data_IF_142327295664
#
_entry.id   IF_142327295664
#
_cell.length_a   1.000
_cell.length_b   1.000
_cell.length_c   1.000
_cell.angle_alpha   90.00
_cell.angle_beta   90.00
_cell.angle_gamma   90.00
#
_symmetry.space_group_name_H-M   'P 1'
#
loop_
_entity.id
_entity.type
_entity.pdbx_description
1 polymer ?
#
# COMPACT_ATOMS: atom_id res chain seq x y z
N UNK A 1 -36.08 -82.62 -0.38
CA UNK A 1 -37.74 -82.49 -1.30
C UNK A 1 -38.47 -82.18 -0.28
N UNK A 2 -39.31 -81.27 -0.86
CA UNK A 2 -40.91 -80.69 -0.38
C UNK A 2 -41.15 -80.25 0.97
N UNK A 3 -41.07 -79.08 0.93
CA UNK A 3 -41.71 -77.90 1.76
C UNK A 3 -43.50 -78.18 1.03
N UNK A 4 -44.41 -77.23 1.95
CA UNK A 4 -44.53 -76.50 2.91
C UNK A 4 -45.97 -76.71 4.41
N UNK A 5 -45.70 -76.31 5.34
CA UNK A 5 -46.62 -75.51 5.98
C UNK A 5 -45.94 -74.99 7.69
N UNK A 6 -46.51 -74.19 8.70
CA UNK A 6 -47.54 -72.85 8.17
C UNK A 6 -47.40 -72.57 9.39
N UNK A 7 -48.10 -71.07 8.97
CA UNK A 7 -47.80 -69.93 10.47
C UNK A 7 -49.35 -70.13 11.35
N UNK A 8 -48.70 -70.00 12.62
CA UNK A 8 -49.77 -69.27 13.60
C UNK A 8 -49.24 -68.93 15.11
N UNK A 9 -49.86 -67.58 14.85
CA UNK A 9 -49.76 -66.39 15.67
C UNK A 9 -50.05 -66.32 17.48
N UNK A 10 -49.93 -66.24 18.24
CA UNK A 10 -50.17 -65.80 19.67
C UNK A 10 -50.21 -64.13 20.16
N UNK A 11 -51.33 -63.68 20.01
CA UNK A 11 -51.52 -62.18 20.77
C UNK A 11 -51.15 -61.75 21.90
N UNK A 12 -50.54 -60.63 22.61
CA UNK A 12 -50.73 -59.65 23.39
C UNK A 12 -50.60 -58.75 23.94
N UNK A 13 -51.06 -57.26 23.97
CA UNK A 13 -51.39 -56.07 24.67
C UNK A 13 -50.97 -55.05 24.03
N UNK A 14 -51.58 -53.96 23.79
CA UNK A 14 -51.50 -52.73 23.75
C UNK A 14 -50.96 -51.93 24.91
N UNK A 15 -50.26 -50.89 24.46
CA UNK A 15 -50.65 -49.71 25.16
C UNK A 15 -50.48 -48.58 24.11
N UNK A 16 -50.80 -47.54 23.99
CA UNK A 16 -51.08 -46.47 23.45
C UNK A 16 -49.83 -45.91 23.39
N UNK A 17 -49.29 -45.31 22.33
CA UNK A 17 -48.10 -43.91 22.39
C UNK A 17 -48.70 -42.56 21.48
N UNK A 18 -49.31 -41.84 22.35
CA UNK A 18 -49.70 -41.03 21.72
C UNK A 18 -48.61 -39.88 21.64
N UNK A 19 -47.58 -39.58 20.51
CA UNK A 19 -46.61 -38.64 20.39
C UNK A 19 -47.32 -37.53 19.60
N UNK A 20 -47.58 -36.05 20.39
CA UNK A 20 -48.13 -35.28 19.75
C UNK A 20 -47.11 -34.13 18.89
N UNK A 21 -47.44 -34.28 17.59
CA UNK A 21 -47.18 -33.52 16.80
C UNK A 21 -47.36 -31.90 16.51
N UNK A 22 -46.49 -31.45 17.83
CA UNK A 22 -46.62 -30.01 17.66
C UNK A 22 -45.67 -29.47 16.61
N UNK A 23 -47.46 -29.18 15.11
CA UNK A 23 -46.89 -28.09 13.90
C UNK A 23 -46.57 -26.81 14.91
N UNK A 24 -45.07 -26.12 14.72
CA UNK A 24 -45.11 -24.96 15.63
C UNK A 24 -45.22 -24.17 13.89
N UNK A 25 -45.69 -23.62 13.34
CA UNK A 25 -46.25 -23.01 12.26
C UNK A 25 -45.30 -22.00 12.94
N UNK A 26 -44.20 -21.50 12.47
CA UNK A 26 -43.17 -20.51 12.69
C UNK A 26 -43.18 -19.39 11.74
N UNK A 27 -43.55 -18.48 11.86
CA UNK A 27 -44.47 -17.20 10.82
C UNK A 27 -42.18 -16.52 10.79
N UNK A 28 -41.66 -17.37 9.73
CA UNK A 28 -40.18 -17.05 9.56
C UNK A 28 -40.84 -15.29 8.29
N UNK A 29 -40.62 -14.32 9.29
CA UNK A 29 -40.65 -13.03 9.02
C UNK A 29 -38.93 -13.21 8.57
N UNK A 30 -38.74 -13.30 7.29
CA UNK A 30 -37.45 -12.99 6.57
C UNK A 30 -37.23 -11.50 6.53
N UNK A 31 -36.41 -11.05 7.68
CA UNK A 31 -36.14 -9.80 7.79
C UNK A 31 -35.22 -9.93 6.54
N UNK A 32 -35.62 -9.27 5.71
CA UNK A 32 -35.04 -8.93 4.29
C UNK A 32 -33.98 -7.44 5.14
N UNK A 33 -32.85 -7.96 5.59
CA UNK A 33 -31.78 -6.80 5.96
C UNK A 33 -30.94 -6.54 4.63
N UNK A 34 -32.13 -5.58 3.69
CA UNK A 34 -31.64 -4.71 2.39
C UNK A 34 -30.31 -4.23 3.16
N UNK A 35 -28.77 -4.70 3.18
CA UNK A 35 -27.84 -4.08 3.50
C UNK A 35 -27.67 -3.18 2.29
N UNK A 36 -27.94 -1.85 2.03
CA UNK A 36 -28.48 -0.93 1.03
C UNK A 36 -26.65 -0.67 0.97
N UNK A 37 -25.95 -1.15 0.15
CA UNK A 37 -25.07 -1.16 -0.36
C UNK A 37 -24.70 0.18 -1.22
N UNK A 38 -25.04 1.16 -0.37
CA UNK A 38 -24.92 2.67 -0.59
C UNK A 38 -23.76 2.54 -1.21
N UNK A 39 -23.98 2.93 -2.98
CA UNK A 39 -22.22 3.48 -3.39
C UNK A 39 -22.36 4.52 -2.84
N UNK A 40 -20.73 4.86 -2.11
CA UNK A 40 -20.05 5.41 -1.45
C UNK A 40 -20.00 6.91 -2.35
N UNK A 41 -20.81 8.15 -2.56
CA UNK A 41 -20.48 9.30 -3.72
C UNK A 41 -18.99 9.22 -3.74
N UNK A 42 -18.80 8.92 -4.64
CA UNK A 42 -16.96 9.33 -4.57
C UNK A 42 -16.85 11.27 -4.89
N UNK A 43 -17.91 11.84 -4.98
CA UNK A 43 -17.61 13.05 -5.49
C UNK A 43 -17.57 14.37 -4.60
N UNK A 44 -18.44 13.98 -3.62
CA UNK A 44 -18.13 14.53 -2.55
C UNK A 44 -17.36 14.47 -1.35
N UNK A 45 -16.30 15.30 -0.66
CA UNK A 45 -15.96 15.17 0.50
C UNK A 45 -16.12 16.15 1.50
N UNK A 46 -15.45 15.20 3.09
CA UNK A 46 -15.57 16.11 4.13
C UNK A 46 -14.18 16.99 3.74
N UNK A 47 -14.28 18.31 3.98
CA UNK A 47 -13.11 19.02 4.00
C UNK A 47 -12.52 19.49 5.49
N UNK A 48 -11.48 18.90 5.76
CA UNK A 48 -10.63 19.39 6.86
C UNK A 48 -9.41 20.71 6.29
N UNK A 49 -9.01 21.25 7.09
CA UNK A 49 -8.30 22.27 6.66
C UNK A 49 -6.60 22.06 7.84
N UNK A 50 -5.87 22.02 7.53
CA UNK A 50 -4.42 22.41 8.31
C UNK A 50 -3.67 23.67 7.60
N UNK A 51 -3.50 24.53 8.35
CA UNK A 51 -2.50 25.44 8.50
C UNK A 51 -1.65 25.67 9.53
N UNK A 52 -0.52 25.87 9.40
CA UNK A 52 0.68 26.16 10.56
C UNK A 52 0.50 27.30 11.61
N UNK A 53 -0.01 28.28 10.19
CA UNK A 53 -0.15 30.21 10.96
C UNK A 53 -1.69 29.99 12.43
N UNK A 54 -2.51 29.03 11.80
CA UNK A 54 -4.28 28.74 12.77
C UNK A 54 -4.90 29.43 11.87
N UNK A 55 -5.04 29.14 10.61
CA UNK A 55 -6.05 30.16 10.01
C UNK A 55 -6.87 28.76 9.17
N UNK A 56 -6.75 27.50 9.46
CA UNK A 56 -7.04 26.41 9.32
C UNK A 56 -7.87 25.87 10.36
N UNK A 57 -8.78 24.58 10.31
CA UNK A 57 -9.18 24.03 11.08
C UNK A 57 -8.44 23.67 12.59
N UNK A 58 -7.36 22.80 12.06
CA UNK A 58 -6.11 22.40 12.76
C UNK A 58 -5.14 23.41 12.58
N UNK A 59 -3.82 23.27 13.18
CA UNK A 59 -2.56 23.84 12.78
C UNK A 59 -1.64 22.55 12.32
N UNK A 60 -1.83 21.51 12.92
CA UNK A 60 -1.09 20.07 12.91
C UNK A 60 -1.98 18.88 12.22
N UNK A 61 -0.90 18.25 11.46
CA UNK A 61 -1.88 17.03 10.61
C UNK A 61 -1.92 15.91 11.53
N UNK A 62 -1.50 15.65 12.71
CA UNK A 62 -2.06 14.73 13.38
C UNK A 62 -3.18 14.92 14.17
N UNK A 63 -3.30 16.29 14.56
CA UNK A 63 -4.93 16.48 15.46
C UNK A 63 -5.95 15.99 14.24
N UNK A 64 -5.58 16.75 13.27
CA UNK A 64 -6.96 16.84 11.69
C UNK A 64 -7.28 14.98 10.85
N UNK A 65 -5.98 14.36 11.65
CA UNK A 65 -6.51 13.08 11.01
C UNK A 65 -7.02 12.27 12.47
N UNK A 66 -6.87 13.12 14.15
CA UNK A 66 -6.93 12.16 15.15
C UNK A 66 -8.65 12.45 15.21
N UNK A 67 -8.96 13.86 14.49
CA UNK A 67 -10.59 14.08 14.53
C UNK A 67 -11.70 13.07 13.54
N UNK A 68 -10.81 12.58 12.68
CA UNK A 68 -11.53 11.75 11.86
C UNK A 68 -12.09 10.60 12.56
N UNK A 69 -14.09 10.47 12.64
CA UNK A 69 -14.15 9.04 13.79
C UNK A 69 -13.69 7.49 13.12
N UNK A 70 -13.40 6.88 14.43
CA UNK A 70 -13.00 5.39 13.85
C UNK A 70 -14.17 4.80 13.27
N UNK A 71 -14.06 3.59 12.64
CA UNK A 71 -14.33 3.10 11.26
C UNK A 71 -15.09 4.18 10.19
N UNK A 72 -14.47 5.05 9.97
CA UNK A 72 -14.39 6.48 9.16
C UNK A 72 -15.03 5.23 7.97
N UNK A 73 -16.78 5.75 7.59
CA UNK A 73 -16.60 5.53 6.00
C UNK A 73 -17.63 6.70 5.03
N UNK A 74 -16.76 7.70 5.24
CA UNK A 74 -17.14 9.47 4.55
C UNK A 74 -15.30 8.97 3.68
N UNK A 75 -15.69 10.18 2.82
CA UNK A 75 -14.50 10.68 2.08
C UNK A 75 -14.02 11.65 3.15
N UNK A 76 -13.12 11.89 3.65
CA UNK A 76 -12.29 13.08 4.23
C UNK A 76 -11.19 13.57 3.06
N UNK A 77 -10.78 14.74 3.13
CA UNK A 77 -9.87 15.88 2.62
C UNK A 77 -9.69 16.36 3.24
N UNK A 78 -8.36 15.77 3.93
CA UNK A 78 -7.67 16.49 4.72
C UNK A 78 -6.39 17.69 3.79
N UNK A 79 -7.12 19.28 3.97
CA UNK A 79 -5.85 19.76 2.61
C UNK A 79 -4.88 20.65 4.18
N UNK A 80 -3.69 20.44 3.29
CA UNK A 80 -2.29 21.21 4.13
C UNK A 80 -2.04 22.15 3.06
N UNK A 81 -1.92 23.33 3.93
CA UNK A 81 -1.29 24.54 3.66
C UNK A 81 0.10 24.21 3.55
N UNK A 82 0.75 25.19 2.38
CA UNK A 82 2.62 25.39 2.12
C UNK A 82 3.29 25.57 3.71
N UNK A 83 3.81 24.75 3.87
CA UNK A 83 4.85 25.06 5.51
C UNK A 83 5.10 23.55 5.77
N UNK A 84 6.23 23.83 6.39
CA UNK A 84 6.92 22.65 7.60
C UNK A 84 6.60 22.33 8.09
N UNK A 85 5.74 21.16 8.44
CA UNK A 85 5.35 19.98 9.77
C UNK A 85 6.56 18.86 10.23
N UNK A 86 6.93 19.38 11.43
CA UNK A 86 7.84 18.25 11.76
C UNK A 86 7.03 17.98 12.88
N UNK A 87 6.34 16.81 12.23
CA UNK A 87 5.55 15.92 13.13
C UNK A 87 5.91 14.33 12.61
N UNK A 88 5.31 13.23 13.60
CA UNK A 88 5.44 11.65 13.05
C UNK A 88 3.90 11.58 13.31
N UNK A 89 3.80 11.32 11.90
CA UNK A 89 1.91 11.13 11.68
C UNK A 89 1.95 9.50 11.48
N UNK A 90 0.93 8.94 12.04
CA UNK A 90 -0.05 7.92 11.49
C UNK A 90 -1.29 8.02 11.37
N UNK A 91 -1.57 7.25 10.57
CA UNK A 91 -2.86 7.38 9.99
C UNK A 91 -3.24 6.11 10.38
N UNK A 92 -4.15 5.52 11.65
CA UNK A 92 -4.52 4.31 11.97
C UNK A 92 -5.76 3.38 11.04
N UNK A 93 -5.49 2.07 11.22
CA UNK A 93 -6.79 1.42 10.47
C UNK A 93 -8.07 1.47 10.21
N UNK A 94 -8.46 2.08 11.50
CA UNK A 94 -10.09 2.36 11.32
C UNK A 94 -10.31 3.73 10.82
N UNK A 95 -9.49 4.43 10.69
CA UNK A 95 -9.78 5.69 9.38
C UNK A 95 -9.74 5.71 8.37
N UNK A 96 -9.88 4.95 7.77
CA UNK A 96 -10.02 4.76 6.15
C UNK A 96 -10.69 6.01 5.34
N UNK A 97 -10.52 6.02 3.49
CA UNK A 97 -10.93 6.84 3.19
C UNK A 97 -10.21 8.71 3.38
N UNK A 98 -9.13 8.35 4.25
CA UNK A 98 -8.94 9.89 4.19
C UNK A 98 -8.01 9.94 3.36
N UNK A 99 -7.56 11.26 2.49
CA UNK A 99 -7.08 11.89 1.72
C UNK A 99 -6.24 13.21 2.29
N UNK A 100 -4.92 13.14 1.90
CA UNK A 100 -4.02 13.85 3.01
C UNK A 100 -3.27 14.33 1.70
N UNK A 101 -4.06 16.35 1.39
CA UNK A 101 -3.24 16.39 0.01
C UNK A 101 -2.63 18.18 0.39
N UNK A 102 -1.46 18.21 0.08
CA UNK A 102 -0.50 19.34 -0.06
C UNK A 102 -1.14 20.40 -0.81
N UNK A 103 -0.69 21.58 -1.60
CA UNK A 103 -0.93 21.91 -2.37
C UNK A 103 0.76 21.91 -3.51
N UNK A 104 1.38 21.97 -3.21
CA UNK A 104 2.52 21.48 -4.35
C UNK A 104 3.27 20.78 -3.42
N UNK A 105 4.17 19.60 -3.97
CA UNK A 105 5.58 18.59 -3.45
C UNK A 105 6.24 19.43 -2.95
N UNK A 106 6.79 20.83 -3.32
CA UNK A 106 7.89 21.70 -2.97
C UNK A 106 7.62 22.20 -2.11
N UNK A 107 6.60 22.92 -1.42
CA UNK A 107 6.23 23.52 -0.34
C UNK A 107 5.02 23.19 0.92
N UNK A 108 4.98 21.51 0.71
CA UNK A 108 4.00 21.11 1.78
C UNK A 108 4.89 20.01 2.11
N UNK A 109 5.22 20.34 3.22
CA UNK A 109 6.47 19.18 3.83
C UNK A 109 6.26 18.50 4.91
N UNK A 110 5.91 17.30 5.36
CA UNK A 110 6.36 16.24 6.50
C UNK A 110 7.26 16.12 7.13
N UNK A 111 8.21 16.74 7.98
CA UNK A 111 9.28 15.76 8.34
C UNK A 111 9.67 15.31 9.46
N UNK A 112 10.44 14.39 9.86
CA UNK A 112 11.42 13.69 11.05
C UNK A 112 12.51 13.63 10.85
N UNK A 113 13.42 13.40 11.97
CA UNK A 113 14.54 12.55 12.02
C UNK A 113 14.80 11.67 12.92
N UNK A 114 14.53 10.55 12.27
CA UNK A 114 14.49 8.98 13.43
C UNK A 114 15.51 7.82 12.56
N UNK A 115 15.90 7.48 13.38
CA UNK A 115 15.96 6.02 12.69
C UNK A 115 16.16 4.83 13.99
N UNK A 116 16.53 3.65 13.64
CA UNK A 116 16.42 2.52 13.99
C UNK A 116 15.46 1.20 13.28
N UNK A 117 14.87 0.13 14.15
CA UNK A 117 13.96 -0.50 13.60
C UNK A 117 13.51 0.18 12.38
N UNK A 118 13.40 -0.17 11.36
CA UNK A 118 12.54 -0.08 9.86
C UNK A 118 11.01 0.41 10.51
N UNK A 119 10.71 -0.54 11.28
CA UNK A 119 8.79 0.28 11.63
C UNK A 119 8.52 0.88 12.51
N UNK A 120 9.75 1.97 13.12
CA UNK A 120 9.86 2.84 14.15
C UNK A 120 9.93 3.95 13.60
N UNK A 121 10.94 4.02 12.62
CA UNK A 121 11.74 5.37 12.18
C UNK A 121 11.07 6.05 11.15
N UNK A 122 10.01 5.39 10.42
CA UNK A 122 8.38 5.82 9.74
C UNK A 122 8.70 7.80 9.94
N UNK A 123 8.49 8.71 9.42
CA UNK A 123 8.11 9.69 9.33
C UNK A 123 6.23 10.00 9.34
N UNK A 124 5.82 9.23 8.01
CA UNK A 124 4.70 8.83 8.00
C UNK A 124 4.36 7.15 8.45
N UNK A 125 3.30 6.97 9.00
CA UNK A 125 2.68 5.24 8.87
C UNK A 125 1.75 5.44 8.25
N UNK A 126 1.26 4.79 7.99
CA UNK A 126 -0.14 4.82 6.70
C UNK A 126 -0.72 3.35 6.93
N UNK A 127 -1.45 3.50 7.78
CA UNK A 127 -2.43 1.79 8.50
C UNK A 127 -3.51 1.55 7.59
N UNK A 128 -4.08 2.47 7.30
CA UNK A 128 -5.63 3.51 7.19
C UNK A 128 -5.75 2.27 5.51
N UNK A 129 -6.83 1.94 5.35
CA UNK A 129 -7.27 1.29 3.88
C UNK A 129 -7.64 2.88 3.40
N UNK A 130 -7.42 2.46 1.44
CA UNK A 130 -8.35 3.24 0.73
C UNK A 130 -8.04 4.91 0.93
N UNK A 131 -6.65 5.12 1.37
CA UNK A 131 -5.78 6.29 2.15
C UNK A 131 -5.47 7.16 0.70
N UNK A 132 -5.32 8.08 0.60
CA UNK A 132 -4.80 9.10 -1.01
C UNK A 132 -3.77 10.20 -0.14
N UNK A 133 -2.52 9.92 -0.87
CA UNK A 133 -1.80 11.22 -0.64
C UNK A 133 -1.82 12.16 -1.83
N UNK A 134 -1.70 13.20 -1.91
CA UNK A 134 -1.26 13.92 -3.14
C UNK A 134 -0.36 15.23 -2.87
N UNK A 135 0.28 15.74 -3.74
CA UNK A 135 1.10 16.79 -3.91
C UNK A 135 1.86 17.16 -2.63
N UNK A 136 2.41 16.65 -1.70
CA UNK A 136 3.09 16.46 -0.42
C UNK A 136 4.56 16.05 -0.85
N UNK A 137 5.59 16.41 0.05
CA UNK A 137 6.67 15.85 0.91
C UNK A 137 6.30 15.19 1.62
N UNK A 138 6.95 14.08 1.57
CA UNK A 138 7.40 13.35 3.31
C UNK A 138 8.66 12.55 3.43
N UNK A 139 9.36 13.44 3.86
CA UNK A 139 11.20 13.28 4.65
C UNK A 139 11.45 13.05 5.57
N UNK A 140 12.30 11.73 6.00
CA UNK A 140 13.05 11.68 7.15
C UNK A 140 14.86 12.02 7.19
N UNK A 141 14.92 13.18 7.74
CA UNK A 141 15.97 13.81 7.98
C UNK A 141 17.61 13.68 8.75
N UNK A 142 17.11 12.47 9.36
CA UNK A 142 18.38 11.58 10.10
C UNK A 142 19.67 11.34 9.34
N UNK A 143 19.87 11.12 8.19
CA UNK A 143 20.99 11.25 7.24
C UNK A 143 21.72 9.81 7.22
N UNK A 144 22.67 9.52 6.99
CA UNK A 144 23.50 8.28 6.13
C UNK A 144 23.60 7.09 6.64
N UNK A 145 23.60 7.58 8.12
CA UNK A 145 23.86 6.49 9.55
C UNK A 145 23.58 5.17 9.50
N UNK A 146 22.70 4.75 8.93
CA UNK A 146 21.00 3.97 9.11
C UNK A 146 19.93 4.15 8.36
N UNK A 147 19.07 2.85 9.28
CA UNK A 147 17.85 2.86 8.42
C UNK A 147 16.81 3.96 8.93
N UNK A 148 16.07 5.06 7.80
CA UNK A 148 15.77 5.89 8.19
C UNK A 148 14.29 6.36 7.45
N UNK A 149 12.83 5.72 7.69
CA UNK A 149 11.94 5.76 7.16
C UNK A 149 11.25 7.11 6.37
N UNK A 150 10.89 7.03 5.32
CA UNK A 150 10.29 8.30 5.43
C UNK A 150 8.61 7.68 5.31
N UNK A 151 8.20 7.00 4.35
CA UNK A 151 6.86 6.79 4.56
C UNK A 151 7.05 5.09 4.83
N UNK A 152 5.95 4.81 5.44
CA UNK A 152 5.62 3.16 5.77
C UNK A 152 4.86 3.32 5.46
N UNK A 153 3.88 2.43 5.00
CA UNK A 153 2.71 1.86 3.79
C UNK A 153 2.32 0.38 4.06
N UNK A 154 1.21 0.09 4.95
CA UNK A 154 0.70 -1.05 6.14
C UNK A 154 -0.85 -0.97 5.19
N UNK A 155 -1.73 -0.43 4.91
CA UNK A 155 -2.89 -0.46 5.02
C UNK A 155 -3.57 -0.61 3.23
N UNK A 156 -4.39 -1.77 2.94
CA UNK A 156 -4.64 -1.93 1.86
C UNK A 156 -5.19 -0.90 0.75
N UNK A 157 -5.21 -0.62 -0.37
CA UNK A 157 -5.44 0.07 -1.10
C UNK A 157 -5.21 1.58 -0.76
N UNK A 158 -3.57 1.69 -1.28
CA UNK A 158 -3.04 3.15 -1.24
C UNK A 158 -2.71 3.49 -1.90
N UNK A 159 -3.10 5.12 -2.16
CA UNK A 159 -2.87 5.82 -3.61
C UNK A 159 -1.61 6.95 -3.03
N UNK A 160 -0.85 7.30 -3.84
CA UNK A 160 -0.03 8.45 -4.05
C UNK A 160 0.20 8.98 -5.44
N UNK A 161 0.02 10.64 -5.64
CA UNK A 161 0.12 11.34 -6.42
C UNK A 161 0.56 12.86 -6.34
N UNK A 162 1.57 12.14 -7.10
CA UNK A 162 2.65 13.67 -7.29
C UNK A 162 3.56 13.72 -6.02
N UNK A 163 4.13 13.06 -4.85
CA UNK A 163 4.18 12.73 -3.93
C UNK A 163 5.71 12.99 -3.71
N UNK A 164 6.66 13.72 -2.68
CA UNK A 164 8.21 13.36 -2.98
C UNK A 164 8.16 12.78 -1.18
N UNK A 165 9.25 11.52 -1.96
CA UNK A 165 9.48 10.87 -0.80
C UNK A 165 11.09 10.27 -0.91
N UNK A 166 11.85 11.38 0.62
CA UNK A 166 12.69 11.29 0.56
C UNK A 166 13.46 10.77 1.82
N UNK A 167 14.64 10.25 1.46
CA UNK A 167 15.56 9.41 2.91
C UNK A 167 16.79 9.57 2.34
N UNK A 168 17.70 8.16 2.45
CA UNK A 168 18.38 7.60 2.30
C UNK A 168 18.50 6.25 2.66
N UNK A 169 18.78 5.53 3.68
CA UNK A 169 18.34 3.73 3.89
C UNK A 169 16.76 3.84 4.45
N UNK A 170 16.70 2.63 3.48
CA UNK A 170 14.87 2.53 3.65
C UNK A 170 13.98 3.18 3.44
N UNK A 171 13.86 4.23 2.63
CA UNK A 171 13.46 5.66 2.24
C UNK A 171 11.46 5.20 2.46
N UNK A 172 11.56 4.45 1.89
CA UNK A 172 9.86 3.91 1.33
C UNK A 172 9.71 2.09 2.03
N UNK A 173 9.39 2.16 3.29
CA UNK A 173 8.92 1.01 3.68
C UNK A 173 7.47 0.75 2.98
N UNK A 174 7.01 0.14 2.05
CA UNK A 174 6.23 -0.79 1.17
C UNK A 174 5.51 -1.92 1.54
N UNK A 175 5.24 -2.01 2.88
CA UNK A 175 4.79 -3.06 3.94
C UNK A 175 4.28 -4.15 3.88
N UNK A 176 3.17 -4.32 3.14
CA UNK A 176 2.01 -4.59 2.80
C UNK A 176 0.78 -3.88 2.47
N UNK A 177 -0.29 -4.95 1.16
CA UNK A 177 -1.23 -4.36 0.99
C UNK A 177 -1.66 -4.00 -0.84
N UNK A 178 -2.30 -3.46 -1.24
CA UNK A 178 -1.98 -2.96 -2.64
C UNK A 178 -2.03 -1.56 -2.97
N UNK A 179 -0.78 -1.04 -3.31
CA UNK A 179 -0.63 0.33 -3.57
C UNK A 179 -0.07 0.96 -4.91
N UNK A 180 -0.42 2.38 -5.33
CA UNK A 180 -0.30 2.40 -6.59
C UNK A 180 0.53 4.34 -6.59
N UNK A 181 1.57 4.52 -6.79
CA UNK A 181 2.29 5.42 -7.07
C UNK A 181 2.71 6.10 -8.19
N UNK A 182 2.10 7.22 -8.10
CA UNK A 182 1.85 7.98 -9.45
C UNK A 182 2.45 9.43 -9.82
N UNK A 183 3.33 9.52 -10.70
CA UNK A 183 4.18 10.58 -11.18
C UNK A 183 5.29 11.29 -9.47
N UNK A 184 5.63 10.17 -8.74
CA UNK A 184 6.04 10.68 -7.78
C UNK A 184 7.83 10.87 -7.95
N UNK A 185 8.10 11.01 -7.00
CA UNK A 185 9.25 11.44 -6.91
C UNK A 185 10.22 11.21 -5.70
N UNK A 186 11.08 9.81 -5.74
CA UNK A 186 11.54 9.12 -4.67
C UNK A 186 13.10 8.84 -4.50
N UNK A 187 13.83 9.12 -3.73
CA UNK A 187 15.13 9.33 -3.69
C UNK A 187 16.04 8.86 -2.09
N UNK A 188 16.70 7.94 -2.26
CA UNK A 188 17.58 7.29 -1.22
C UNK A 188 19.17 6.48 -2.16
N UNK A 189 19.32 5.59 -1.13
CA UNK A 189 20.88 5.09 -1.47
C UNK A 189 20.39 3.62 -1.07
N UNK A 190 20.29 3.07 -0.01
CA UNK A 190 20.31 1.50 0.14
C UNK A 190 18.94 0.93 0.71
N UNK A 191 18.48 0.04 -0.49
CA UNK A 191 17.36 -0.74 -0.01
C UNK A 191 16.15 0.65 0.18
N UNK A 192 16.22 1.44 -0.82
CA UNK A 192 15.49 2.89 -0.46
C UNK A 192 13.68 2.77 -0.88
N UNK A 193 13.58 1.83 -1.50
CA UNK A 193 11.81 1.01 -1.82
C UNK A 193 12.26 0.04 -1.29
N UNK A 194 11.71 -0.55 -0.24
CA UNK A 194 11.62 -1.72 0.51
C UNK A 194 10.06 -2.54 0.51
N UNK A 195 9.93 -4.28 1.39
CA UNK A 195 8.59 -4.76 1.96
C UNK A 195 8.10 -5.53 0.83
N UNK A 196 7.02 -5.88 1.34
CA UNK A 196 5.93 -7.18 0.91
C UNK A 196 4.91 -6.74 0.10
N UNK A 197 4.59 -5.42 -0.21
CA UNK A 197 3.19 -5.02 -0.85
C UNK A 197 3.25 -5.20 -2.58
N UNK A 198 2.06 -5.60 -3.05
CA UNK A 198 1.76 -5.40 -4.29
C UNK A 198 1.86 -3.99 -4.99
N UNK A 199 2.40 -3.66 -5.75
CA UNK A 199 2.65 -2.07 -5.97
C UNK A 199 3.03 -1.81 -7.56
N UNK A 200 2.42 -0.86 -8.03
CA UNK A 200 2.97 0.09 -9.36
C UNK A 200 2.91 1.29 -9.13
N UNK A 201 4.28 1.08 -9.46
CA UNK A 201 4.84 2.50 -9.78
C UNK A 201 4.94 3.20 -10.90
N UNK A 202 3.74 4.03 -11.41
CA UNK A 202 3.40 4.89 -12.60
C UNK A 202 4.31 5.64 -13.23
N UNK A 203 5.11 6.17 -13.60
CA UNK A 203 5.97 7.35 -14.26
C UNK A 203 6.47 8.00 -13.19
N UNK A 204 7.06 7.64 -11.95
CA UNK A 204 8.05 7.93 -11.11
C UNK A 204 9.23 8.58 -11.40
N UNK A 205 9.58 8.91 -11.19
CA UNK A 205 10.91 9.34 -10.77
C UNK A 205 11.67 8.78 -9.38
N UNK A 206 13.12 7.72 -9.65
CA UNK A 206 13.52 7.21 -8.55
C UNK A 206 15.22 7.86 -9.04
N UNK A 207 15.54 8.60 -7.80
CA UNK A 207 16.81 8.95 -7.59
C UNK A 207 18.01 8.46 -6.48
N UNK A 208 18.92 8.21 -7.01
CA UNK A 208 19.21 7.14 -6.22
C UNK A 208 20.97 8.36 -5.75
N UNK A 209 20.71 8.32 -3.93
CA UNK A 209 21.85 8.97 -3.80
C UNK A 209 23.14 8.06 -3.32
N UNK A 210 23.23 6.97 -3.81
CA UNK A 210 24.01 6.22 -4.02
C UNK A 210 25.15 6.12 -4.16
N UNK A 211 26.42 5.91 -3.81
CA UNK A 211 28.04 6.69 -4.41
C UNK A 211 28.85 5.12 -4.69
N UNK A 212 27.61 3.93 -4.96
CA UNK A 212 28.40 3.06 -5.09
C UNK A 212 28.08 1.21 -4.95
N UNK A 213 27.70 1.52 -3.28
CA UNK A 213 26.97 0.25 -3.22
C UNK A 213 25.47 -0.18 -2.37
N UNK A 214 24.43 0.59 -3.06
CA UNK A 214 22.72 1.24 -2.82
C UNK A 214 22.42 0.03 -3.79
N UNK A 215 21.18 -0.20 -3.29
CA UNK A 215 20.46 -0.80 -4.34
C UNK A 215 18.85 -0.15 -4.09
N UNK A 216 18.39 0.04 -5.57
CA UNK A 216 16.93 0.67 -5.58
C UNK A 216 16.04 -0.32 -4.41
N UNK A 217 15.76 -1.04 -5.05
CA UNK A 217 14.91 -2.27 -4.58
C UNK A 217 14.94 -3.22 -3.50
N UNK A 218 14.27 -3.58 -2.57
CA UNK A 218 14.69 -4.81 -1.72
C UNK A 218 13.21 -5.31 -1.40
N UNK A 219 12.76 -6.18 -2.05
CA UNK A 219 11.10 -6.90 -2.05
C UNK A 219 11.37 -7.93 -1.31
N UNK A 220 10.49 -7.86 -0.68
CA UNK A 220 9.96 -8.82 0.66
C UNK A 220 9.44 -10.41 0.13
N UNK A 221 9.01 -10.72 -0.74
CA UNK A 221 8.04 -11.54 -1.25
C UNK A 221 8.61 -13.12 -0.59
N UNK A 222 8.04 -13.90 0.43
CA UNK A 222 9.04 -15.10 0.77
C UNK A 222 8.10 -16.68 0.44
N UNK A 223 7.19 -16.45 -0.12
CA UNK A 223 6.29 -17.55 -0.98
C UNK A 223 5.98 -17.14 -2.37
N UNK A 224 6.00 -18.52 -3.22
CA UNK A 224 5.26 -18.14 -4.81
C UNK A 224 3.82 -17.87 -4.65
N UNK A 225 3.37 -18.28 -3.60
CA UNK A 225 1.84 -18.20 -3.36
C UNK A 225 1.43 -16.88 -3.28
N UNK A 226 2.20 -15.80 -2.50
CA UNK A 226 2.04 -14.34 -2.14
C UNK A 226 1.99 -13.65 -3.81
N UNK A 227 0.94 -12.91 -4.01
CA UNK A 227 0.75 -12.11 -4.92
C UNK A 227 1.07 -10.28 -4.90
N UNK A 228 2.12 -10.81 -4.57
CA UNK A 228 3.02 -9.04 -3.88
C UNK A 228 4.27 -9.11 -5.03
N UNK A 229 4.39 -8.06 -5.06
CA UNK A 229 5.87 -7.46 -5.63
C UNK A 229 5.47 -6.34 -6.13
N UNK A 230 7.00 -5.76 -7.04
CA UNK A 230 6.88 -4.33 -7.45
C UNK A 230 7.22 -4.42 -8.71
N UNK A 231 6.04 -3.59 -9.41
CA UNK A 231 6.38 -3.13 -11.18
C UNK A 231 6.32 -1.45 -11.25
N UNK A 232 7.79 -1.11 -11.72
CA UNK A 232 7.68 -0.06 -12.52
C UNK A 232 7.32 0.24 -13.90
N UNK A 233 6.40 1.04 -14.12
CA UNK A 233 6.16 1.31 -15.45
C UNK A 233 6.41 2.78 -15.73
N UNK A 234 7.22 3.17 -16.52
CA UNK A 234 7.10 4.25 -17.33
C UNK A 234 8.20 5.17 -16.87
N UNK A 235 8.60 4.44 -15.52
CA UNK A 235 9.87 5.20 -14.46
C UNK A 235 11.17 5.97 -15.36
N UNK A 236 11.71 7.03 -14.04
CA UNK A 236 12.95 7.09 -14.74
C UNK A 236 13.79 7.15 -13.66
N UNK A 237 15.07 6.50 -13.59
CA UNK A 237 16.64 6.34 -12.95
C UNK A 237 17.34 7.08 -13.21
N UNK A 238 17.62 7.44 -12.07
CA UNK A 238 19.07 8.63 -11.77
C UNK A 238 19.84 8.14 -10.83
N UNK A 239 21.08 8.91 -11.05
CA UNK A 239 21.69 8.87 -9.66
C UNK A 239 23.49 9.97 -9.32
N UNK A 240 23.42 9.97 -8.08
CA UNK A 240 24.86 10.43 -8.04
C UNK A 240 26.18 9.78 -8.39
N UNK A 241 25.85 8.40 -8.05
CA UNK A 241 27.17 7.48 -8.45
C UNK A 241 25.88 5.89 -8.90
N UNK A 242 26.59 4.85 -8.96
CA UNK A 242 25.79 3.54 -9.05
C UNK A 242 25.48 2.96 -8.05
N UNK A 243 24.23 2.34 -8.24
CA UNK A 243 23.12 1.42 -7.32
C UNK A 243 22.62 0.44 -8.50
N UNK A 244 22.40 -0.48 -7.59
CA UNK A 244 21.55 -1.86 -8.42
C UNK A 244 20.28 -1.58 -8.36
N UNK A 245 19.59 -1.93 -9.55
CA UNK A 245 18.11 -2.27 -9.56
C UNK A 245 16.97 -2.54 -8.07
N UNK A 246 18.28 -3.92 -7.80
CA UNK A 246 17.72 -4.43 -6.28
C UNK A 246 18.17 -5.73 -6.04
N UNK A 247 18.20 -6.11 -5.09
CA UNK A 247 19.11 -7.26 -4.05
C UNK A 247 17.91 -8.16 -3.28
N UNK A 248 17.62 -9.30 -3.30
CA UNK A 248 16.40 -10.26 -2.69
C UNK A 248 16.01 -10.15 -1.49
N UNK A 249 15.33 -9.47 -0.56
CA UNK A 249 15.37 -9.45 0.71
C UNK A 249 14.39 -10.68 0.88
N UNK A 250 13.81 -11.33 0.49
CA UNK A 250 12.40 -12.25 0.40
C UNK A 250 13.27 -13.66 -0.51
N UNK A 251 12.73 -14.31 -0.19
CA UNK A 251 13.20 -15.76 -1.09
C UNK A 251 12.88 -15.90 -2.63
N UNK A 252 11.40 -15.18 -2.44
CA UNK A 252 10.93 -15.17 -3.95
C UNK A 252 10.59 -13.61 -4.56
N UNK A 253 11.45 -13.06 -4.21
CA UNK A 253 11.42 -11.63 -4.24
C UNK A 253 10.91 -11.32 -5.72
N UNK A 254 10.20 -10.21 -6.47
CA UNK A 254 9.31 -10.41 -7.26
C UNK A 254 9.53 -8.12 -7.68
N UNK A 255 10.31 -7.94 -8.75
CA UNK A 255 10.78 -6.67 -9.35
C UNK A 255 10.95 -6.88 -10.55
N UNK A 256 9.79 -5.70 -11.28
CA UNK A 256 9.68 -5.58 -12.36
C UNK A 256 9.81 -4.26 -12.83
N UNK A 257 11.02 -4.03 -14.33
CA UNK A 257 11.19 -2.52 -14.39
C UNK A 257 10.52 -2.36 -15.74
N UNK A 258 9.70 -1.83 -16.39
CA UNK A 258 8.84 -2.17 -17.71
C UNK A 258 9.09 -0.40 -18.17
N UNK A 259 9.89 -0.11 -19.89
CA UNK A 259 9.56 1.20 -20.31
C UNK A 259 9.97 2.02 -19.86
N UNK A 260 11.14 1.62 -18.48
CA UNK A 260 12.02 3.09 -17.69
C UNK A 260 12.92 3.30 -18.27
N UNK A 261 13.27 4.77 -18.54
CA UNK A 261 14.59 4.82 -18.39
C UNK A 261 15.39 4.98 -17.40
N UNK A 262 16.97 4.61 -17.94
CA UNK A 262 17.81 4.27 -16.97
C UNK A 262 18.95 5.08 -17.58
N UNK A 263 19.46 5.81 -16.35
CA UNK A 263 20.97 6.46 -16.64
C UNK A 263 22.34 5.51 -16.12
N UNK A 264 23.30 6.25 -16.50
CA UNK A 264 24.52 5.41 -16.19
C UNK A 264 24.62 4.80 -14.68
N UNK A 265 23.73 5.14 -13.77
CA UNK A 265 23.58 4.81 -12.69
C UNK A 265 23.50 3.54 -12.30
N UNK A 266 22.75 2.75 -12.87
CA UNK A 266 22.41 1.56 -12.87
C UNK A 266 24.22 0.72 -13.54
N UNK A 267 24.31 -0.17 -12.45
CA UNK A 267 25.56 -1.01 -12.52
C UNK A 267 25.37 -1.99 -13.53
N UNK A 268 26.43 -2.44 -14.38
CA UNK A 268 25.94 -3.49 -15.62
C UNK A 268 25.41 -4.66 -14.79
N UNK A 269 26.01 -5.11 -14.01
CA UNK A 269 25.28 -6.66 -13.52
C UNK A 269 23.50 -6.31 -13.24
N UNK A 270 22.98 -5.13 -12.93
CA UNK A 270 21.66 -4.60 -12.84
C UNK A 270 21.13 -5.02 -11.17
N UNK A 271 21.57 -6.68 -10.93
CA UNK A 271 20.88 -7.04 -9.32
C UNK A 271 21.85 -7.86 -8.57
N UNK A 272 21.83 -7.82 -7.52
CA UNK A 272 22.57 -9.08 -7.06
C UNK A 272 21.58 -9.67 -5.58
N UNK A 273 22.76 -10.76 -5.69
CA UNK A 273 21.51 -12.40 -4.81
C UNK A 273 21.76 -12.27 -3.34
N UNK A 274 22.12 -10.54 -2.60
CA UNK A 274 21.97 -10.40 -1.43
C UNK A 274 23.11 -11.81 -0.68
N UNK A 275 24.25 -12.40 -1.22
CA UNK A 275 25.13 -13.01 -1.10
C UNK A 275 24.28 -14.75 -0.89
N UNK A 276 23.51 -15.28 -1.59
CA UNK A 276 21.94 -16.19 -0.89
C UNK A 276 22.33 -16.51 -3.09
N UNK A 277 23.16 -17.58 -3.09
CA UNK A 277 22.77 -17.92 -4.34
C UNK A 277 21.26 -18.63 -4.52
N UNK A 278 21.13 -19.33 -3.08
CA UNK A 278 19.55 -20.20 -3.65
C UNK A 278 18.67 -19.36 -4.21
N UNK A 279 18.69 -18.05 -3.93
CA UNK A 279 17.25 -17.33 -4.31
C UNK A 279 17.28 -17.44 -5.68
N UNK A 280 18.68 -17.06 -6.57
CA UNK A 280 18.67 -17.24 -8.34
C UNK A 280 17.79 -17.44 -8.71
N UNK A 281 17.26 -18.99 -8.62
CA UNK A 281 16.14 -19.81 -8.98
C UNK A 281 14.76 -19.29 -8.62
N UNK A 282 14.64 -18.80 -7.48
CA UNK A 282 13.28 -18.56 -7.72
C UNK A 282 12.67 -17.22 -7.32
N UNK A 283 13.89 -16.24 -7.45
CA UNK A 283 13.17 -14.81 -7.08
C UNK A 283 13.04 -13.88 -9.30
N UNK A 284 12.26 -12.95 -9.34
CA UNK A 284 11.76 -12.90 -10.02
C UNK A 284 12.04 -11.58 -10.53
N UNK A 285 13.64 -10.64 -11.32
CA UNK A 285 13.63 -10.09 -11.21
C UNK A 285 13.66 -9.79 -13.02
N UNK A 286 12.65 -8.66 -13.50
CA UNK A 286 12.66 -8.69 -14.65
C UNK A 286 12.70 -7.45 -15.51
N UNK A 287 13.42 -6.94 -16.61
CA UNK A 287 13.40 -5.83 -17.36
C UNK A 287 12.98 -6.35 -18.92
N UNK A 288 11.88 -5.23 -19.69
CA UNK A 288 11.14 -5.03 -20.32
C UNK A 288 11.61 -3.71 -20.99
N UNK A 289 11.82 -3.67 -22.43
CA UNK A 289 11.68 -2.20 -22.87
C UNK A 289 12.20 -1.22 -22.36
N UNK A 290 13.68 -1.88 -21.40
CA UNK A 290 14.07 -0.67 -20.56
C UNK A 290 14.83 0.34 -21.41
N UNK A 291 15.30 1.28 -21.12
CA UNK A 291 16.06 2.30 -22.53
C UNK A 291 17.02 3.54 -21.67
N UNK A 292 18.15 3.74 -22.30
CA UNK A 292 19.28 4.50 -21.92
C UNK A 292 20.52 3.90 -21.43
N UNK A 293 21.53 4.58 -20.76
CA UNK A 293 22.69 3.61 -20.81
C UNK A 293 22.98 2.98 -19.59
N UNK A 294 21.99 2.75 -18.92
CA UNK A 294 22.33 1.88 -17.85
C UNK A 294 21.10 0.93 -18.28
N UNK A 295 20.43 0.49 -19.42
CA UNK A 295 19.93 -0.04 -19.59
C UNK A 295 20.37 -1.71 -20.52
N UNK A 296 21.67 -1.44 -20.65
CA UNK A 296 22.45 -2.03 -21.42
C UNK A 296 22.26 -4.09 -20.44
N UNK A 297 21.91 -4.51 -20.76
CA UNK A 297 21.58 -6.13 -20.59
C UNK A 297 22.85 -7.04 -20.61
N UNK A 298 23.69 -7.20 -21.85
CA UNK A 298 25.04 -7.45 -21.89
C UNK A 298 25.66 -8.70 -20.74
N UNK A 299 25.95 -7.56 -19.78
CA UNK A 299 26.73 -7.81 -18.25
C UNK A 299 25.98 -8.32 -16.82
N UNK A 300 24.22 -8.08 -17.47
CA UNK A 300 23.26 -8.20 -16.31
C UNK A 300 23.78 -10.22 -15.45
N UNK A 301 22.86 -10.09 -14.42
CA UNK A 301 23.42 -11.47 -14.10
C UNK A 301 22.72 -12.23 -14.71
N UNK A 302 23.30 -13.83 -14.80
CA UNK A 302 22.41 -14.79 -16.11
C UNK A 302 21.17 -14.72 -15.40
N UNK A 303 20.68 -15.12 -14.01
CA UNK A 303 19.80 -15.33 -13.66
C UNK A 303 18.54 -14.33 -13.51
N UNK A 304 18.64 -12.84 -14.18
CA UNK A 304 17.86 -11.61 -14.56
C UNK A 304 17.28 -11.86 -15.68
N UNK A 305 15.63 -11.61 -15.64
CA UNK A 305 14.68 -11.63 -16.82
C UNK A 305 14.64 -10.62 -17.98
N UNK A 306 14.52 -11.32 -19.23
CA UNK A 306 14.28 -10.20 -20.16
C UNK A 306 12.88 -10.75 -20.81
N UNK A 307 12.11 -9.95 -20.26
CA UNK A 307 10.21 -10.07 -20.73
C UNK A 307 10.48 -9.42 -21.98
N UNK A 308 9.41 -10.64 -22.60
CA UNK A 308 9.01 -10.32 -23.52
C UNK A 308 8.04 -9.06 -24.05
N UNK A 309 6.88 -9.06 -24.75
CA UNK A 309 5.70 -8.15 -24.50
C UNK A 309 4.31 -9.29 -23.62
N UNK A 310 4.02 -10.63 -24.32
CA UNK A 310 3.48 -11.43 -23.22
C UNK A 310 3.52 -11.60 -21.81
N UNK A 311 5.07 -11.76 -21.71
CA UNK A 311 5.00 -12.03 -19.92
C UNK A 311 5.07 -10.33 -19.30
N UNK A 312 5.28 -9.91 -19.79
CA UNK A 312 5.15 -8.04 -19.41
C UNK A 312 4.05 -8.04 -19.10
N UNK A 313 2.89 -8.05 -20.01
CA UNK A 313 1.51 -7.11 -19.92
C UNK A 313 1.18 -7.68 -19.10
N UNK A 314 0.58 -8.41 -17.92
CA UNK A 314 -0.03 -8.50 -16.63
C UNK A 314 0.76 -6.58 -15.64
N UNK A 315 2.03 -6.73 -15.93
CA UNK A 315 2.14 -5.87 -15.10
C UNK A 315 2.62 -4.52 -15.74
N UNK A 316 2.09 -4.07 -16.53
CA UNK A 316 1.69 -2.79 -17.57
C UNK A 316 0.59 -2.21 -17.31
N UNK A 317 -0.52 -2.85 -16.78
CA UNK A 317 -2.00 -2.79 -16.54
C UNK A 317 -1.80 -1.99 -14.59
N UNK A 318 -2.70 -1.37 -14.41
CA UNK A 318 -3.73 -1.34 -13.28
C UNK A 318 -4.39 -2.29 -12.35
N UNK A 319 -4.48 -3.66 -13.67
CA UNK A 319 -5.09 -4.41 -12.85
C UNK A 319 -4.35 -5.98 -12.35
N UNK A 320 -3.08 -5.78 -11.94
CA UNK A 320 -2.25 -6.26 -11.27
C UNK A 320 -2.61 -6.01 -9.77
N UNK A 321 -2.70 -4.79 -9.37
CA UNK A 321 -3.64 -4.17 -7.95
C UNK A 321 -5.06 -4.14 -7.65
N UNK A 322 -5.45 -4.65 -9.11
CA UNK A 322 -6.94 -4.16 -8.79
C UNK A 322 -7.65 -3.22 -9.19
N UNK A 323 -6.82 -1.92 -9.56
CA UNK A 323 -6.85 -1.41 -9.53
C UNK A 323 -7.82 -0.18 -9.69
N UNK A 324 -9.24 -1.14 -10.80
CA UNK A 324 -10.00 -0.78 -11.49
C UNK A 324 -11.13 -0.57 -10.26
N UNK A 325 -10.91 -1.59 -9.08
CA UNK A 325 -12.21 -1.96 -7.74
C UNK A 325 -11.84 -0.23 -7.24
N UNK A 326 -10.75 0.11 -7.04
CA UNK A 326 -10.58 1.25 -6.13
C UNK A 326 -10.09 1.96 -5.98
N UNK A 327 -8.97 2.23 -7.47
CA UNK A 327 -8.63 3.75 -7.72
C UNK A 327 -9.72 4.50 -7.75
N UNK A 328 -9.80 5.91 -6.48
CA UNK A 328 -10.79 7.06 -6.82
C UNK A 328 -10.56 8.09 -7.58
N UNK A 329 -11.23 8.57 -8.43
CA UNK A 329 -11.17 10.01 -8.51
C UNK A 329 -10.64 10.86 -7.25
N UNK A 330 -10.13 12.29 -7.59
CA UNK A 330 -9.91 13.15 -6.68
C UNK A 330 -11.53 13.73 -6.91
N UNK A 331 -12.47 14.15 -5.49
CA UNK A 331 -13.42 14.78 -5.20
C UNK A 331 -13.71 16.15 -6.05
N UNK A 332 -14.99 16.44 -6.64
CA UNK A 332 -15.30 17.42 -6.94
C UNK A 332 -16.00 18.43 -6.25
N UNK A 333 -16.68 18.31 -5.23
CA UNK A 333 -17.09 18.66 -4.17
C UNK A 333 -16.72 18.94 -2.63
N UNK A 334 -16.79 19.69 -2.16
CA UNK A 334 -16.48 19.90 -0.67
C UNK A 334 -17.81 20.20 0.10
N UNK A 335 -17.89 19.55 1.03
CA UNK A 335 -18.69 19.84 2.49
C UNK A 335 -18.04 20.33 3.97
N UNK A 336 -18.43 21.05 4.18
CA UNK A 336 -17.36 21.56 5.66
C UNK A 336 -18.81 20.27 6.57
N UNK A 337 -17.44 20.00 7.68
CA UNK A 337 -18.02 18.88 8.95
C UNK A 337 -18.53 19.72 9.39
N UNK A 338 -20.13 18.96 9.92
CA UNK A 338 -20.82 19.85 10.92
C UNK A 338 -21.10 19.82 12.03
N UNK A 339 -20.07 18.35 12.29
CA UNK A 339 -19.64 17.95 13.60
C UNK A 339 -17.87 17.83 13.98
N UNK A 340 -16.77 18.81 13.39
CA UNK A 340 -15.44 18.59 13.88
C UNK A 340 -15.56 19.01 15.12
N UNK A 341 -16.15 18.08 16.60
CA UNK A 341 -15.59 18.49 17.43
C UNK A 341 -14.49 19.14 17.79
N UNK A 342 -14.24 20.73 18.57
CA UNK A 342 -12.54 20.74 18.54
C UNK A 342 -12.23 19.63 19.38
N UNK A 343 -11.09 19.20 19.95
CA UNK A 343 -10.22 18.41 20.94
C UNK A 343 -9.90 19.81 21.87
N UNK A 344 -10.53 20.30 22.41
CA UNK A 344 -10.47 20.97 23.95
C UNK A 344 -11.46 21.77 24.26
N UNK A 345 -12.99 21.23 25.07
CA UNK A 345 -13.55 21.64 25.83
C UNK A 345 -13.94 21.10 27.19
N UNK A 346 -12.83 20.43 27.72
CA UNK A 346 -12.66 19.93 29.01
C UNK A 346 -11.19 20.23 29.80
N UNK A 347 -10.96 21.83 30.14
CA UNK A 347 -10.94 22.19 31.17
C UNK A 347 -11.43 22.84 31.40
N UNK A 348 -11.54 21.47 33.07
CA UNK A 348 -11.69 21.82 34.30
C UNK A 348 -11.45 22.44 35.39
N UNK A 349 -11.67 23.39 36.06
CA UNK A 349 -11.25 24.08 36.94
C UNK A 349 -9.99 23.72 37.68
#
# INVERSE_FOLDING_TARGET
>A
MGRPAAMKIYNGFAVLLLVDILVVLGSFMAVSSTTATGVMDMSTALLIRVDPSGNGDFKKIQDAIDSVPSNNSELVFIWVKPGTYREKVAVPADKPFVTLSGTKASNTIITWGDTGEIIDSATLSVFASDFVARSLTIQNTFGTSGKAVALRVAGDRAAFYGCRILSYQDTLLDDTGRHYYSSCYIEGATDFICGNAASLFERCHLHSLSSGDGAITAQHRNSPSEETGFSFMGCKITGVGTALLGRPWGAYSRVVFSLTYMSSAVVPQGWDDWGDRSKQSTVYFGESQCYGPGANRTKRVEWSMSLSNDEVAPFLTKDMIGGQSWLRPSPTHFKRGSTIIPANANGNN
#
